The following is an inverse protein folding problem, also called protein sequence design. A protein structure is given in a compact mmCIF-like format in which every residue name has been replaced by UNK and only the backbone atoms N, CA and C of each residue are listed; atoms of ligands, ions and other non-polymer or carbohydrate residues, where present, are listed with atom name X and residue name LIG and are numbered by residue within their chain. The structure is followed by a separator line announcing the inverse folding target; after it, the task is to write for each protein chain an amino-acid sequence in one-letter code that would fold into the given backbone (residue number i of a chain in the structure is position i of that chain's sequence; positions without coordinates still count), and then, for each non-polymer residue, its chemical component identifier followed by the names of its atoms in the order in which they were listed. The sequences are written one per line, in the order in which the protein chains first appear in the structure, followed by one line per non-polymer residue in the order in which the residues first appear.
data_IF_290749039070
#
_entry.id   IF_290749039070
#
_cell.length_a   1.000
_cell.length_b   1.000
_cell.length_c   1.000
_cell.angle_alpha   90.00
_cell.angle_beta   90.00
_cell.angle_gamma   90.00
#
_symmetry.space_group_name_H-M   'P 1'
#
loop_
_entity.id
_entity.type
_entity.pdbx_description
1 polymer ?
#
# COMPACT_ATOMS: atom_id res chain seq x y z
N UNK A 1 3.09 67.82 -4.97
CA UNK A 1 4.35 67.75 -5.36
C UNK A 1 5.01 66.54 -4.79
N UNK A 2 4.39 65.53 -5.66
CA UNK A 2 5.65 65.17 -6.85
C UNK A 2 6.98 63.74 -6.22
N UNK A 3 6.20 62.81 -6.42
CA UNK A 3 6.76 61.72 -6.36
C UNK A 3 7.16 61.23 -7.70
N UNK A 4 8.74 60.87 -8.44
CA UNK A 4 9.08 61.05 -9.91
C UNK A 4 8.72 59.48 -10.18
N UNK A 5 8.48 58.97 -11.31
CA UNK A 5 8.18 58.02 -12.35
C UNK A 5 9.32 57.44 -12.78
N UNK A 6 8.78 56.20 -13.96
CA UNK A 6 9.49 55.66 -14.59
C UNK A 6 10.77 54.55 -14.24
N UNK A 7 11.09 53.84 -14.64
CA UNK A 7 10.52 52.52 -15.98
C UNK A 7 10.57 51.55 -16.04
N UNK A 8 9.90 50.42 -16.33
CA UNK A 8 9.47 49.79 -17.53
C UNK A 8 10.88 49.25 -18.43
N UNK A 9 10.90 48.09 -18.01
CA UNK A 9 11.38 47.23 -19.86
C UNK A 9 11.65 45.46 -18.80
N UNK A 10 11.25 44.86 -20.10
CA UNK A 10 10.85 43.14 -19.30
C UNK A 10 12.37 42.23 -19.83
N UNK A 11 11.53 40.72 -19.12
CA UNK A 11 12.36 39.66 -19.77
C UNK A 11 13.57 39.45 -20.14
N UNK A 12 14.54 38.39 -19.76
CA UNK A 12 13.65 36.77 -19.86
C UNK A 12 14.25 35.81 -18.32
N UNK A 13 13.34 35.45 -18.23
CA UNK A 13 12.53 33.88 -18.68
C UNK A 13 13.41 33.26 -18.96
N UNK A 14 14.64 33.10 -19.09
CA UNK A 14 15.90 31.91 -18.99
C UNK A 14 16.42 31.36 -17.58
N UNK A 15 15.47 30.49 -17.07
CA UNK A 15 16.10 29.55 -16.11
C UNK A 15 15.23 28.21 -15.45
N UNK A 16 14.47 28.03 -16.53
CA UNK A 16 12.80 27.05 -16.04
C UNK A 16 13.19 25.95 -17.52
N UNK A 17 14.03 25.67 -17.93
CA UNK A 17 14.37 24.78 -18.56
C UNK A 17 15.35 23.13 -18.65
N UNK A 18 15.89 22.97 -16.98
CA UNK A 18 17.16 21.77 -17.00
C UNK A 18 16.20 21.13 -15.65
N UNK A 19 16.29 19.52 -16.00
CA UNK A 19 15.46 18.65 -15.05
C UNK A 19 13.96 18.42 -15.45
N UNK A 20 14.10 17.95 -16.86
CA UNK A 20 13.29 16.56 -16.71
C UNK A 20 13.96 15.93 -17.54
N UNK A 21 14.83 14.94 -17.06
CA UNK A 21 15.52 13.87 -17.89
C UNK A 21 14.41 12.99 -17.58
N UNK A 22 13.60 12.78 -18.97
CA UNK A 22 12.36 11.87 -19.05
C UNK A 22 13.11 10.38 -19.14
N UNK A 23 12.61 9.09 -18.32
CA UNK A 23 13.14 7.99 -18.43
C UNK A 23 12.28 7.63 -19.75
N UNK A 24 13.33 7.23 -20.56
CA UNK A 24 13.28 6.39 -22.11
C UNK A 24 12.30 4.89 -21.27
N UNK A 25 11.38 4.97 -20.98
CA UNK A 25 10.50 3.91 -20.84
C UNK A 25 10.06 3.15 -22.56
N UNK A 26 10.65 2.17 -22.97
CA UNK A 26 10.33 1.54 -24.46
C UNK A 26 9.51 1.34 -24.26
N UNK A 27 8.34 2.04 -24.96
CA UNK A 27 7.36 1.72 -25.88
C UNK A 27 7.27 0.98 -26.53
N UNK A 28 7.32 -0.99 -25.83
CA UNK A 28 7.07 -1.65 -26.84
C UNK A 28 5.84 -1.78 -27.63
N UNK A 29 5.98 -1.42 -28.87
CA UNK A 29 5.22 -1.76 -29.83
C UNK A 29 4.49 -3.02 -29.50
N UNK A 30 3.07 -3.76 -28.92
CA UNK A 30 2.66 -4.57 -28.88
C UNK A 30 1.71 -4.25 -29.84
N UNK A 31 1.69 -4.68 -31.13
CA UNK A 31 1.21 -5.65 -32.16
C UNK A 31 0.02 -6.37 -31.89
N UNK A 32 -1.27 -5.93 -32.29
CA UNK A 32 -2.33 -6.94 -32.20
C UNK A 32 -1.96 -8.42 -32.12
N UNK A 33 -2.37 -9.08 -31.43
CA UNK A 33 -2.06 -10.57 -31.02
C UNK A 33 -3.00 -11.08 -29.99
N UNK A 34 -4.67 -11.06 -30.90
CA UNK A 34 -5.86 -12.01 -29.52
C UNK A 34 -4.70 -13.49 -29.09
N UNK A 35 -3.99 -13.55 -27.88
CA UNK A 35 -3.80 -14.56 -27.70
C UNK A 35 -3.41 -14.55 -25.80
N UNK A 36 -4.62 -15.80 -25.26
CA UNK A 36 -4.62 -15.80 -24.17
C UNK A 36 -3.36 -15.55 -23.31
N UNK A 37 -3.36 -14.79 -22.68
CA UNK A 37 -1.86 -14.71 -21.91
C UNK A 37 -2.24 -14.98 -20.15
N UNK A 38 -2.94 -15.99 -19.60
CA UNK A 38 -2.49 -16.34 -18.38
C UNK A 38 -2.25 -17.75 -18.15
N UNK A 39 -0.96 -18.02 -17.35
CA UNK A 39 -1.17 -17.76 -15.89
C UNK A 39 -0.04 -17.33 -15.49
N UNK A 40 0.93 -16.96 -15.69
CA UNK A 40 2.11 -16.16 -14.74
C UNK A 40 2.33 -15.05 -13.70
N UNK A 41 0.88 -14.33 -14.13
CA UNK A 41 0.41 -13.41 -13.59
C UNK A 41 0.16 -13.29 -11.68
N UNK A 42 -0.51 -14.63 -11.92
CA UNK A 42 -1.37 -15.03 -10.69
C UNK A 42 -0.29 -15.58 -9.52
N UNK A 43 0.42 -16.10 -9.49
CA UNK A 43 1.77 -16.64 -9.33
C UNK A 43 2.44 -15.70 -8.10
N UNK A 44 2.28 -14.84 -9.10
CA UNK A 44 3.72 -13.48 -8.29
C UNK A 44 2.78 -12.71 -7.52
N UNK A 45 1.24 -12.65 -7.98
CA UNK A 45 0.49 -11.96 -6.96
C UNK A 45 0.21 -12.15 -5.74
N UNK A 46 -0.22 -13.83 -5.97
CA UNK A 46 -0.24 -14.41 -4.58
C UNK A 46 0.75 -14.62 -3.46
N UNK A 47 2.11 -14.83 -4.16
CA UNK A 47 3.26 -14.86 -3.51
C UNK A 47 3.46 -12.93 -2.87
N UNK A 48 3.02 -12.38 -3.27
CA UNK A 48 3.39 -10.86 -2.97
C UNK A 48 2.82 -10.23 -1.31
N UNK A 49 0.80 -11.34 -2.20
CA UNK A 49 -0.04 -10.71 -0.72
C UNK A 49 0.41 -11.90 0.26
N UNK A 50 0.95 -13.30 0.29
CA UNK A 50 1.55 -14.02 1.32
C UNK A 50 2.90 -13.23 2.01
N UNK A 51 3.99 -12.51 1.25
CA UNK A 51 4.82 -11.39 1.75
C UNK A 51 4.87 -10.37 2.32
N UNK A 52 3.73 -10.06 2.26
CA UNK A 52 2.59 -8.87 3.10
C UNK A 52 2.10 -9.04 4.41
N UNK A 53 1.33 -10.26 4.30
CA UNK A 53 0.74 -10.57 5.52
C UNK A 53 1.39 -11.19 6.43
N UNK A 54 3.13 -12.01 5.78
CA UNK A 54 4.35 -12.09 6.69
C UNK A 54 4.87 -11.30 7.28
N UNK A 55 5.28 -10.01 6.58
CA UNK A 55 5.21 -8.81 7.31
C UNK A 55 4.64 -8.43 8.15
N UNK A 56 3.07 -8.05 7.59
CA UNK A 56 2.04 -7.58 9.27
C UNK A 56 2.19 -8.35 10.37
N UNK A 57 1.90 -9.88 10.33
CA UNK A 57 2.46 -10.76 11.72
C UNK A 57 3.83 -10.14 11.95
N UNK A 58 4.46 -9.81 11.51
CA UNK A 58 6.10 -9.41 12.40
C UNK A 58 5.90 -8.14 12.84
N UNK A 59 5.23 -7.33 11.92
CA UNK A 59 4.96 -6.04 12.55
C UNK A 59 3.97 -5.96 14.26
N UNK A 60 2.97 -6.81 14.07
CA UNK A 60 2.19 -7.17 14.92
C UNK A 60 2.78 -7.26 16.55
N UNK A 61 4.03 -8.97 16.03
CA UNK A 61 4.88 -9.35 17.09
C UNK A 61 5.59 -8.11 17.71
N UNK A 62 6.15 -6.80 16.78
CA UNK A 62 6.64 -6.17 17.23
C UNK A 62 6.00 -4.95 18.51
N UNK A 63 4.79 -4.84 18.11
CA UNK A 63 3.82 -4.12 18.81
C UNK A 63 3.70 -4.76 20.25
N UNK A 64 3.61 -6.14 19.79
CA UNK A 64 3.48 -7.12 21.41
C UNK A 64 4.72 -6.74 22.06
N UNK A 65 6.04 -7.22 22.01
CA UNK A 65 6.85 -6.69 22.50
C UNK A 65 7.71 -4.73 23.08
N UNK A 66 7.07 -4.27 22.04
CA UNK A 66 6.76 -2.83 22.29
C UNK A 66 6.16 -2.21 23.48
N UNK A 67 5.22 -3.69 24.54
CA UNK A 67 3.66 -3.34 24.93
C UNK A 67 2.85 -2.19 24.43
N UNK A 68 2.63 -2.35 23.63
CA UNK A 68 1.70 -1.17 22.30
C UNK A 68 -0.24 -1.14 23.13
N UNK A 69 -0.45 -0.61 23.82
CA UNK A 69 -1.41 -0.37 24.28
C UNK A 69 -2.69 -1.04 22.89
N UNK A 70 -2.14 -0.15 22.05
CA UNK A 70 -2.84 -0.88 21.11
C UNK A 70 -3.33 -2.54 20.59
N UNK A 71 -2.14 -2.99 20.86
CA UNK A 71 -1.78 -4.62 20.72
C UNK A 71 -2.47 -5.25 20.94
N UNK A 72 -3.53 -5.27 22.32
CA UNK A 72 -4.60 -6.63 22.45
C UNK A 72 -5.88 -6.55 21.27
N UNK A 73 -6.07 -5.22 21.17
CA UNK A 73 -7.36 -5.13 20.22
C UNK A 73 -6.63 -5.48 18.77
N UNK A 74 -5.49 -5.00 18.59
CA UNK A 74 -5.14 -5.72 17.17
C UNK A 74 -4.99 -6.76 16.72
N UNK A 75 -3.97 -7.70 17.58
CA UNK A 75 -3.81 -8.60 17.54
C UNK A 75 -5.66 -9.78 17.32
N UNK A 76 -6.85 -9.46 18.19
CA UNK A 76 -7.66 -9.84 18.37
C UNK A 76 -8.48 -9.71 16.71
N UNK A 77 -8.35 -8.61 16.36
CA UNK A 77 -9.14 -8.40 15.03
C UNK A 77 -8.39 -9.27 13.94
N UNK A 78 -6.89 -9.33 14.30
CA UNK A 78 -6.17 -10.11 13.06
C UNK A 78 -6.83 -11.81 13.54
N UNK A 79 -6.91 -12.21 14.48
CA UNK A 79 -7.27 -13.56 14.54
C UNK A 79 -8.73 -13.94 14.05
N UNK A 80 -9.65 -12.73 14.05
CA UNK A 80 -10.92 -12.85 13.60
C UNK A 80 -10.82 -12.89 12.22
N UNK A 81 -9.91 -11.77 11.32
CA UNK A 81 -9.72 -11.77 10.36
C UNK A 81 -9.11 -13.18 9.49
N UNK A 82 -8.18 -13.53 9.95
CA UNK A 82 -7.73 -14.39 9.70
C UNK A 82 -8.73 -15.88 9.92
N UNK A 83 -9.53 -15.98 10.57
CA UNK A 83 -10.64 -17.05 11.46
C UNK A 83 -11.85 -16.80 9.98
N UNK A 84 -12.18 -15.83 9.44
CA UNK A 84 -13.34 -15.47 8.72
C UNK A 84 -12.76 -16.02 7.26
N UNK A 85 -11.55 -15.49 6.91
CA UNK A 85 -11.04 -15.99 5.47
C UNK A 85 -11.19 -17.58 5.96
N UNK A 86 -10.27 -17.98 6.47
CA UNK A 86 -9.97 -19.49 6.66
C UNK A 86 -11.75 -20.42 6.66
N UNK A 87 -12.55 -19.79 7.46
CA UNK A 87 -14.03 -20.58 6.85
C UNK A 87 -14.30 -20.23 5.75
N UNK A 88 -13.98 -18.74 5.06
CA UNK A 88 -14.80 -18.82 3.53
C UNK A 88 -13.90 -19.23 2.76
N UNK A 89 -13.04 -19.94 3.04
CA UNK A 89 -11.98 -20.58 1.63
C UNK A 89 -12.45 -22.27 1.57
N UNK A 90 -13.07 -22.89 2.69
CA UNK A 90 -13.89 -23.98 2.93
C UNK A 90 -14.87 -23.93 1.68
N UNK A 91 -15.88 -22.76 1.97
CA UNK A 91 -17.04 -22.50 1.45
C UNK A 91 -17.22 -22.00 -0.25
N UNK A 92 -15.88 -21.56 -0.59
CA UNK A 92 -15.05 -20.97 -1.53
C UNK A 92 -15.51 -21.51 -2.94
N UNK A 93 -15.57 -22.85 -3.28
CA UNK A 93 -15.67 -23.91 -4.25
C UNK A 93 -17.52 -23.83 -4.26
N UNK A 94 -18.22 -23.55 -3.40
CA UNK A 94 -19.59 -23.73 -2.97
C UNK A 94 -20.49 -22.81 -3.59
N UNK A 95 -19.97 -21.39 -4.04
CA UNK A 95 -20.59 -20.31 -4.58
C UNK A 95 -20.17 -20.21 -5.92
N UNK A 96 -21.07 -18.99 -6.52
CA UNK A 96 -20.58 -19.13 -8.01
C UNK A 96 -19.17 -18.06 -7.88
N UNK A 97 -18.53 -18.19 -8.95
CA UNK A 97 -17.14 -16.82 -9.38
C UNK A 97 -17.56 -15.35 -8.68
N UNK A 98 -18.77 -14.84 -9.02
CA UNK A 98 -19.21 -13.18 -8.57
C UNK A 98 -18.89 -12.97 -7.44
N UNK A 99 -19.65 -14.43 -6.43
CA UNK A 99 -19.52 -14.40 -5.23
C UNK A 99 -18.18 -14.16 -4.72
N UNK A 100 -17.12 -14.97 -5.13
CA UNK A 100 -15.87 -15.74 -5.09
C UNK A 100 -14.88 -14.05 -5.06
N UNK A 101 -15.07 -13.76 -6.25
CA UNK A 101 -14.59 -12.41 -6.96
C UNK A 101 -14.85 -11.24 -5.64
N UNK A 102 -15.81 -10.91 -5.48
CA UNK A 102 -15.98 -10.50 -4.34
C UNK A 102 -16.11 -10.92 -2.67
N UNK A 103 -16.12 -11.76 -2.72
CA UNK A 103 -15.85 -11.81 -1.14
C UNK A 103 -13.98 -12.09 -0.72
N UNK A 104 -13.49 -12.32 -2.29
CA UNK A 104 -11.97 -12.48 -2.18
C UNK A 104 -11.18 -11.11 -1.94
N UNK A 105 -11.59 -10.21 -2.96
CA UNK A 105 -11.76 -8.64 -2.68
C UNK A 105 -12.03 -7.74 -1.50
N UNK A 106 -13.16 -8.42 -0.77
CA UNK A 106 -13.52 -7.85 0.74
C UNK A 106 -12.61 -8.38 1.31
N UNK A 107 -11.89 -9.75 1.65
CA UNK A 107 -10.39 -10.49 2.66
C UNK A 107 -9.56 -9.56 2.30
N UNK A 108 -9.07 -9.35 0.98
CA UNK A 108 -7.96 -8.57 0.51
C UNK A 108 -7.82 -7.25 0.93
N UNK A 109 -8.67 -6.57 0.98
CA UNK A 109 -8.95 -5.55 1.38
C UNK A 109 -9.09 -5.58 2.74
N UNK A 110 -9.86 -5.86 3.60
CA UNK A 110 -9.84 -5.89 5.02
C UNK A 110 -8.17 -6.23 5.54
N UNK A 111 -8.02 -6.99 5.08
CA UNK A 111 -6.28 -7.38 5.52
C UNK A 111 -5.38 -6.43 5.02
N UNK A 112 -5.21 -5.42 4.42
CA UNK A 112 -4.47 -4.28 3.76
C UNK A 112 -4.96 -3.31 4.62
N UNK A 113 -5.93 -3.16 4.87
CA UNK A 113 -6.46 -1.79 5.89
C UNK A 113 -5.60 -2.27 7.19
N UNK A 114 -5.86 -3.95 7.95
CA UNK A 114 -5.49 -3.86 8.95
C UNK A 114 -4.00 -4.06 9.42
N UNK A 115 -3.14 -4.50 8.29
CA UNK A 115 -1.83 -4.29 8.05
C UNK A 115 -1.47 -2.86 8.24
N UNK A 116 -1.74 -1.75 7.01
CA UNK A 116 -1.61 -0.52 7.32
C UNK A 116 -1.85 -0.16 9.06
N UNK A 117 -2.58 -0.77 9.48
CA UNK A 117 -3.09 0.23 10.90
C UNK A 117 -2.01 -0.38 12.14
N UNK A 118 -1.69 -1.76 11.80
CA UNK A 118 -0.13 -2.19 12.28
C UNK A 118 0.84 -1.52 11.93
N UNK A 119 1.04 -1.24 11.13
CA UNK A 119 2.30 -0.75 10.64
C UNK A 119 2.37 0.82 11.20
N UNK A 120 1.21 1.48 11.38
CA UNK A 120 1.13 2.88 11.76
C UNK A 120 1.38 2.82 12.87
N UNK A 121 0.59 1.25 13.87
CA UNK A 121 0.24 1.53 15.18
C UNK A 121 2.42 1.36 15.74
N UNK A 122 2.66 0.59 14.56
CA UNK A 122 4.52 0.30 15.31
C UNK A 122 5.38 1.35 15.23
N UNK A 123 4.92 2.57 13.97
CA UNK A 123 5.64 3.08 13.65
C UNK A 123 5.34 4.45 15.41
N UNK A 124 3.93 4.55 15.45
CA UNK A 124 3.67 5.59 16.52
C UNK A 124 4.44 5.23 17.77
N UNK A 125 4.56 4.26 18.17
CA UNK A 125 5.48 3.48 19.18
C UNK A 125 7.04 3.31 19.72
N UNK A 126 7.59 3.26 18.38
CA UNK A 126 8.64 3.40 17.76
C UNK A 126 8.91 5.22 18.10
N UNK A 127 8.28 6.04 17.37
CA UNK A 127 8.44 7.59 17.56
C UNK A 127 8.22 7.82 19.12
N UNK A 128 7.50 7.17 19.66
CA UNK A 128 7.05 7.76 21.30
C UNK A 128 8.39 7.59 21.98
N UNK A 129 8.98 5.92 22.11
CA UNK A 129 10.34 5.68 22.39
C UNK A 129 11.63 6.97 22.24
N UNK A 130 11.46 7.18 20.82
CA UNK A 130 12.80 7.88 20.48
C UNK A 130 12.64 9.59 20.37
N UNK A 131 11.14 9.67 21.03
CA UNK A 131 11.16 10.96 21.54
C UNK A 131 11.14 11.33 23.24
N UNK A 132 11.33 10.03 24.07
CA UNK A 132 11.30 10.42 25.61
C UNK A 132 13.15 10.18 25.71
N UNK A 133 13.75 9.88 25.05
CA UNK A 133 15.21 9.78 24.82
C UNK A 133 16.11 10.78 25.57
N UNK A 134 15.13 12.17 25.99
CA UNK A 134 15.99 13.35 26.10
C UNK A 134 15.73 13.68 27.61
#
# INVERSE_FOLDING_TARGET
MTMPNTSLLPLPFILLAVLLSGCQSKLRTATTGAGAQLPMQTEQQVSKEVQHLRQCQQELKALNTLQAASYPALQRTFEQLMRGAAQYAVLRTNVNENTQDTVDSLYRYRVNLLCAQINQAVLNRLAEQGGTAQ
#
